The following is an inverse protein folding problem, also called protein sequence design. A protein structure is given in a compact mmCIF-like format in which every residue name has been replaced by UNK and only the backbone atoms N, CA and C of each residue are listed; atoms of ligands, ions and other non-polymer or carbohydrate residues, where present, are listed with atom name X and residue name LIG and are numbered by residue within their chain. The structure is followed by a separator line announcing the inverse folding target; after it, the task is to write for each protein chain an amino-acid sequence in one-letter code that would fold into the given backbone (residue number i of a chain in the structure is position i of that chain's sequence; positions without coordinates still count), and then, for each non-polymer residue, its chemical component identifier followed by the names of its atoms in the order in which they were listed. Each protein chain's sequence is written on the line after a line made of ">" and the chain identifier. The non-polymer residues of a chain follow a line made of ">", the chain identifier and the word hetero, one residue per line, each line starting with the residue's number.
data_IF_232041108553
#
_entry.id   IF_232041108553
#
_cell.length_a   1.000
_cell.length_b   1.000
_cell.length_c   1.000
_cell.angle_alpha   90.00
_cell.angle_beta   90.00
_cell.angle_gamma   90.00
#
_symmetry.space_group_name_H-M   'P 1'
#
loop_
_entity.id
_entity.type
_entity.pdbx_description
1 polymer ?
#
# COMPACT_ATOMS: atom_id res chain seq x y z
N UNK A 1 -13.90 15.40 4.69
CA UNK A 1 -13.01 14.32 4.26
C UNK A 1 -12.87 13.90 2.84
N UNK A 2 -14.20 14.06 2.03
CA UNK A 2 -13.90 14.07 0.89
C UNK A 2 -12.71 14.44 0.33
N UNK A 3 -12.03 15.53 0.24
CA UNK A 3 -11.34 16.49 0.04
C UNK A 3 -10.08 15.54 0.18
N UNK A 4 -9.50 14.82 0.63
CA UNK A 4 -8.22 14.61 1.23
C UNK A 4 -8.34 13.17 0.76
N UNK A 5 -9.39 12.59 0.45
CA UNK A 5 -9.63 11.21 -0.07
C UNK A 5 -9.13 11.03 -1.42
N UNK A 6 -9.74 12.25 -2.34
CA UNK A 6 -9.47 12.35 -3.67
C UNK A 6 -7.59 13.24 -3.54
N UNK A 7 -7.37 13.36 -2.65
CA UNK A 7 -5.62 14.00 -2.28
C UNK A 7 -4.99 12.12 -2.53
N UNK A 8 -5.09 11.26 -1.65
CA UNK A 8 -4.71 10.20 -1.62
C UNK A 8 -4.74 9.24 -2.80
N UNK A 9 -6.04 9.54 -3.28
CA UNK A 9 -5.87 8.83 -4.90
C UNK A 9 -5.25 9.21 -6.07
N UNK A 10 -5.15 10.57 -6.08
CA UNK A 10 -4.39 10.99 -6.97
C UNK A 10 -2.93 11.39 -6.47
N UNK A 11 -2.66 10.99 -5.37
CA UNK A 11 -0.87 10.74 -5.26
C UNK A 11 -0.67 9.33 -5.46
N UNK A 12 -1.34 8.61 -4.74
CA UNK A 12 -1.23 7.12 -5.03
C UNK A 12 -1.11 6.52 -6.47
N UNK A 13 -1.89 7.47 -7.31
CA UNK A 13 -1.49 7.09 -8.59
C UNK A 13 -0.37 7.58 -9.37
N UNK A 14 -0.51 9.22 -8.92
CA UNK A 14 1.06 9.62 -9.18
C UNK A 14 2.61 8.85 -9.29
N UNK A 15 2.26 8.68 -7.98
CA UNK A 15 3.46 7.27 -7.37
C UNK A 15 3.38 6.16 -8.42
N UNK A 16 2.62 5.32 -8.68
CA UNK A 16 2.37 4.13 -9.11
C UNK A 16 2.26 4.11 -10.62
N UNK A 17 1.20 4.57 -11.05
CA UNK A 17 0.25 4.43 -12.18
C UNK A 17 2.25 4.43 -13.63
N UNK A 18 2.63 5.39 -13.09
CA UNK A 18 3.92 5.78 -13.98
C UNK A 18 5.40 4.63 -14.12
N UNK A 19 5.56 4.15 -12.99
CA UNK A 19 6.43 3.37 -12.27
C UNK A 19 6.33 1.96 -12.80
N UNK A 20 4.99 1.34 -12.09
CA UNK A 20 4.66 0.18 -12.82
C UNK A 20 4.85 -0.24 -14.20
N UNK A 21 5.53 -1.25 -14.53
CA UNK A 21 5.19 -1.92 -15.53
C UNK A 21 4.39 -3.26 -15.32
N UNK A 22 3.37 -3.24 -17.10
CA UNK A 22 2.45 -4.37 -16.83
C UNK A 22 1.44 -4.56 -17.57
N UNK A 23 0.41 -5.03 -17.31
CA UNK A 23 -1.03 -4.62 -18.46
C UNK A 23 -2.05 -3.27 -17.40
N UNK A 24 -2.57 -2.27 -17.77
CA UNK A 24 -2.86 -1.30 -17.47
C UNK A 24 -3.88 -1.61 -16.13
N UNK A 25 -4.88 -2.95 -16.50
CA UNK A 25 -5.52 -2.84 -15.64
C UNK A 25 -5.23 -3.58 -14.42
N UNK A 26 -3.82 -4.65 -14.31
CA UNK A 26 -2.91 -4.90 -13.15
C UNK A 26 -2.94 -3.90 -12.23
N UNK A 27 -2.07 -2.75 -13.20
CA UNK A 27 -1.80 -1.55 -12.71
C UNK A 27 -2.97 -0.63 -11.23
N UNK A 28 -3.83 -0.87 -12.20
CA UNK A 28 -4.77 0.07 -11.67
C UNK A 28 -5.30 -0.58 -10.54
N UNK A 29 -5.65 -2.37 -10.54
CA UNK A 29 -5.78 -2.96 -9.47
C UNK A 29 -5.10 -2.94 -8.34
N UNK A 30 -3.48 -2.73 -8.36
CA UNK A 30 -2.58 -2.49 -7.49
C UNK A 30 -2.90 -1.01 -7.22
N UNK A 31 -3.23 -0.21 -7.42
CA UNK A 31 -3.34 1.19 -7.19
C UNK A 31 -4.25 1.75 -6.43
N UNK A 32 -5.89 0.95 -6.67
CA UNK A 32 -6.51 0.84 -5.83
C UNK A 32 -6.02 0.22 -4.79
N UNK A 33 -5.79 -1.24 -4.61
CA UNK A 33 -5.35 -1.54 -3.58
C UNK A 33 -4.77 -0.39 -2.14
N UNK A 34 -3.61 0.35 -2.89
CA UNK A 34 -2.56 1.19 -1.82
C UNK A 34 -3.52 2.19 -2.05
N UNK A 35 -4.70 2.96 -2.88
CA UNK A 35 -5.29 3.74 -2.12
C UNK A 35 -6.05 3.35 -0.81
N UNK A 36 -6.76 1.79 -0.85
CA UNK A 36 -7.44 1.43 0.61
C UNK A 36 -6.55 1.55 1.57
N UNK A 37 -5.22 1.33 1.43
CA UNK A 37 -4.21 1.14 2.53
C UNK A 37 -3.75 2.38 2.98
N UNK A 38 -3.52 3.33 1.85
CA UNK A 38 -2.99 4.46 2.22
C UNK A 38 -4.78 5.64 3.19
N UNK A 39 -5.76 4.98 2.93
CA UNK A 39 -6.91 5.43 3.52
C UNK A 39 -6.74 5.08 4.98
N UNK A 40 -6.44 3.69 5.39
CA UNK A 40 -6.55 3.18 6.80
C UNK A 40 -5.61 3.75 6.87
N UNK A 41 -4.40 4.08 6.73
CA UNK A 41 -2.71 4.30 7.49
C UNK A 41 -3.17 5.74 7.85
N UNK A 42 -3.91 6.81 6.66
CA UNK A 42 -4.24 8.23 7.11
C UNK A 42 -5.16 8.15 8.07
N UNK A 43 -6.48 7.39 8.34
CA UNK A 43 -7.41 7.43 9.49
C UNK A 43 -6.67 7.13 10.98
N UNK A 44 -5.15 6.14 11.05
CA UNK A 44 -4.66 6.02 12.29
C UNK A 44 -3.86 6.80 12.64
N UNK A 45 -2.99 7.95 11.59
CA UNK A 45 -1.64 7.94 11.71
C UNK A 45 -1.61 9.90 11.10
N UNK A 46 -2.79 9.92 10.44
CA UNK A 46 -2.90 11.29 9.63
C UNK A 46 -1.77 12.01 8.60
N UNK A 47 -1.30 10.63 7.83
CA UNK A 47 0.10 10.62 7.38
C UNK A 47 -0.58 10.70 5.48
N UNK A 48 -0.24 11.14 4.73
CA UNK A 48 -0.18 11.22 3.37
C UNK A 48 0.18 10.60 2.25
N UNK A 49 0.61 9.73 1.58
CA UNK A 49 0.84 8.88 0.84
C UNK A 49 2.49 8.59 0.68
N UNK A 50 2.96 9.84 0.33
CA UNK A 50 4.66 10.26 0.27
C UNK A 50 5.29 10.29 1.66
N UNK A 51 4.28 10.56 2.24
CA UNK A 51 4.87 10.52 4.06
C UNK A 51 4.93 8.95 4.72
N UNK A 52 4.25 7.68 3.73
CA UNK A 52 4.17 6.83 4.65
C UNK A 52 5.56 6.28 4.78
N UNK A 53 5.98 6.01 6.26
CA UNK A 53 6.95 4.99 6.21
C UNK A 53 7.07 3.81 6.92
N UNK A 54 7.77 2.98 6.93
CA UNK A 54 7.97 1.36 7.16
C UNK A 54 7.07 0.99 8.10
N UNK A 55 7.56 2.15 9.20
CA UNK A 55 6.23 1.98 10.88
C UNK A 55 5.04 1.81 10.64
N UNK A 56 4.08 2.63 9.70
CA UNK A 56 2.84 2.75 9.32
C UNK A 56 2.74 1.44 8.50
N UNK A 57 3.38 0.71 7.50
CA UNK A 57 3.30 -0.15 6.34
C UNK A 57 3.55 -1.94 7.37
N UNK A 58 4.39 -1.86 8.47
CA UNK A 58 4.63 -2.79 9.59
C UNK A 58 3.20 -2.95 10.29
N UNK A 59 2.74 -1.68 10.71
CA UNK A 59 1.23 -1.52 11.57
C UNK A 59 0.17 -2.23 10.86
N UNK A 60 -0.01 -1.80 9.35
CA UNK A 60 -0.75 -2.19 8.64
C UNK A 60 -0.98 -4.01 8.19
N UNK A 61 0.16 -4.05 7.92
CA UNK A 61 0.32 -5.90 8.21
C UNK A 61 -0.05 -6.16 9.24
N UNK A 62 0.46 -6.27 10.64
CA UNK A 62 0.45 -6.33 12.09
C UNK A 62 -0.61 -6.72 12.50
N UNK A 63 -1.88 -5.85 12.08
CA UNK A 63 -2.90 -4.93 12.67
C UNK A 63 -4.05 -5.44 11.71
N UNK A 64 -3.96 -4.70 10.56
CA UNK A 64 -5.02 -4.67 9.77
C UNK A 64 -5.42 -5.57 8.74
N UNK A 65 -4.01 -6.24 8.41
CA UNK A 65 -3.77 -7.31 6.84
C UNK A 65 -4.09 -8.53 7.88
N UNK A 66 -2.89 -9.19 9.25
CA UNK A 66 -3.15 -10.44 9.19
C UNK A 66 -4.13 -10.41 10.53
N UNK A 67 -4.92 -9.56 11.16
CA UNK A 67 -5.82 -10.07 12.33
C UNK A 67 -7.04 -10.13 11.94
N UNK A 68 -7.29 -9.56 10.85
CA UNK A 68 -8.52 -9.38 10.00
C UNK A 68 -8.96 -10.84 9.26
N UNK A 69 -9.05 -11.39 9.98
CA UNK A 69 -9.38 -13.04 10.09
C UNK A 69 -10.31 -12.99 9.10
N UNK A 70 -11.43 -12.45 8.25
CA UNK A 70 -12.24 -12.37 6.80
C UNK A 70 -11.37 -12.45 5.85
N UNK A 71 -10.50 -12.13 5.88
CA UNK A 71 -9.41 -11.55 4.87
C UNK A 71 -8.86 -13.36 4.05
N UNK A 72 -9.30 -13.76 2.72
CA UNK A 72 -8.47 -14.61 2.40
C UNK A 72 -7.12 -14.50 2.36
N UNK A 73 -6.10 -15.77 2.23
CA UNK A 73 -4.93 -15.35 2.03
C UNK A 73 -4.50 -14.90 0.50
N UNK A 74 -5.21 -15.46 -0.55
CA UNK A 74 -5.09 -14.31 -2.01
C UNK A 74 -5.15 -13.42 -1.91
N UNK A 75 -6.35 -12.53 -1.05
CA UNK A 75 -5.84 -11.05 -1.20
C UNK A 75 -5.27 -10.37 -0.12
N UNK A 76 -4.86 -10.87 1.26
CA UNK A 76 -3.74 -10.50 1.74
C UNK A 76 -2.49 -10.36 0.63
N UNK A 77 -2.32 -11.68 0.29
CA UNK A 77 -1.12 -11.66 -0.69
C UNK A 77 -1.20 -10.33 -1.90
N UNK A 78 -2.55 -10.34 -2.40
CA UNK A 78 -2.55 -8.86 -3.39
C UNK A 78 -2.90 -7.52 -2.96
N UNK A 79 -2.93 -7.45 -1.60
CA UNK A 79 -2.33 -6.51 -0.87
C UNK A 79 -0.80 -6.06 -0.40
N UNK A 80 -0.54 -6.99 -0.03
CA UNK A 80 1.24 -7.27 0.00
C UNK A 80 1.49 -6.81 -1.07
N UNK A 81 1.48 -7.46 -2.55
CA UNK A 81 2.34 -6.90 -3.46
C UNK A 81 1.64 -5.43 -4.06
N UNK A 82 0.92 -5.04 -3.44
CA UNK A 82 0.28 -3.32 -4.26
C UNK A 82 1.27 -2.82 -3.10
N UNK A 83 1.98 -3.02 -1.45
CA UNK A 83 2.91 -2.41 -0.94
C UNK A 83 3.99 -2.79 -1.61
N UNK A 84 4.62 -3.90 -1.59
CA UNK A 84 5.70 -4.06 -2.49
C UNK A 84 5.59 -3.14 -3.63
N UNK A 85 4.96 -2.89 -4.77
CA UNK A 85 5.11 -2.07 -5.78
C UNK A 85 5.03 -0.93 -5.89
N UNK A 86 3.97 -0.05 -4.38
CA UNK A 86 4.57 1.21 -4.09
C UNK A 86 5.58 1.38 -3.56
N UNK A 87 6.79 0.45 -2.27
CA UNK A 87 8.20 0.55 -2.20
C UNK A 87 8.99 0.92 -3.61
N UNK A 88 8.90 0.04 -4.02
CA UNK A 88 9.64 -0.31 -5.07
C UNK A 88 9.24 1.09 -5.97
N UNK A 89 8.25 2.07 -6.70
CA UNK A 89 8.25 3.03 -7.18
C UNK A 89 8.77 4.35 -5.69
N UNK A 90 8.42 4.31 -4.58
CA UNK A 90 9.27 5.26 -3.89
C UNK A 90 10.19 5.36 -3.23
N UNK A 91 11.44 4.25 -4.10
CA UNK A 91 12.76 4.01 -4.01
C UNK A 91 13.12 3.33 -2.91
N UNK A 92 12.21 3.13 -1.34
CA UNK A 92 12.24 2.21 0.00
C UNK A 92 12.86 0.79 -0.04
N UNK A 93 11.91 0.13 -1.09
CA UNK A 93 12.07 -1.41 -1.19
C UNK A 93 13.36 -1.91 -0.75
N UNK A 94 14.45 -1.53 -1.43
CA UNK A 94 15.72 -1.75 -0.92
C UNK A 94 16.07 -2.12 0.87
N UNK A 95 15.97 -0.79 0.92
CA UNK A 95 16.05 -0.70 2.37
C UNK A 95 15.01 -1.36 3.74
N UNK A 96 13.67 -2.04 3.08
CA UNK A 96 12.52 -2.17 3.34
C UNK A 96 11.97 -3.67 3.17
N UNK A 97 13.07 -4.20 2.53
CA UNK A 97 12.61 -5.63 1.85
C UNK A 97 12.24 -6.46 3.10
N UNK A 98 13.74 -6.71 3.67
CA UNK A 98 13.41 -7.43 4.94
C UNK A 98 12.33 -7.67 5.76
N UNK A 99 11.90 -6.19 6.50
CA UNK A 99 11.27 -6.15 7.13
C UNK A 99 9.78 -6.69 7.08
N UNK A 100 9.80 -6.39 5.83
CA UNK A 100 7.93 -6.07 5.11
C UNK A 100 7.96 -8.34 3.95
N UNK A 101 9.23 -8.98 4.06
CA UNK A 101 8.80 -9.79 3.36
C UNK A 101 8.60 -11.18 4.37
N UNK A 102 9.55 -10.68 5.63
CA UNK A 102 8.72 -11.77 6.72
C UNK A 102 7.37 -11.67 6.90
N UNK A 103 6.35 -10.65 6.65
CA UNK A 103 5.09 -10.39 6.32
C UNK A 103 4.58 -10.77 5.67
N UNK A 104 5.03 -11.69 4.49
CA UNK A 104 4.09 -11.87 3.37
C UNK A 104 3.16 -12.95 3.89
N UNK A 105 1.87 -12.90 3.15
CA UNK A 105 0.94 -14.11 3.72
C UNK A 105 1.11 -14.91 3.17
#
# INVERSE_FOLDING_TARGET
>A
MKNVEKSIERDVFRIMRHKLKGKNSEVELKCWRMVKISKVIFSRFGVLPYQIRLKHLIWYFDIVMFWDIEMPASTQYRYYLAIKGFCECVGTWGHWKGHLEIRRP
#
